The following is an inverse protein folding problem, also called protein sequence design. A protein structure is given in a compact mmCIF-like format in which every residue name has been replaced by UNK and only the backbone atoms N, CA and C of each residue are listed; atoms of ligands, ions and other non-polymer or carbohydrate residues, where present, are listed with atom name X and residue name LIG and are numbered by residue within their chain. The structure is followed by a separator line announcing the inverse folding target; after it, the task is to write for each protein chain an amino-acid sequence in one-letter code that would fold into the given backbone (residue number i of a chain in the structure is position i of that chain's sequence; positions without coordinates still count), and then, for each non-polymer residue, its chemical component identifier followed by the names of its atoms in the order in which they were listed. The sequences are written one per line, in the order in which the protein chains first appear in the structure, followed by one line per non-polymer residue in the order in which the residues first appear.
data_IF_484340543048
#
_entry.id   IF_484340543048
#
_cell.length_a   1.000
_cell.length_b   1.000
_cell.length_c   1.000
_cell.angle_alpha   90.00
_cell.angle_beta   90.00
_cell.angle_gamma   90.00
#
_symmetry.space_group_name_H-M   'P 1'
#
loop_
_entity.id
_entity.type
_entity.pdbx_description
1 polymer ?
#
# COMPACT_ATOMS: atom_id res chain seq x y z
N UNK A 1 -2.63 -19.83 -5.96
CA UNK A 1 -1.88 -19.49 -6.50
C UNK A 1 -2.54 -17.84 -7.36
N UNK A 2 -3.39 -17.88 -8.15
CA UNK A 2 -4.02 -16.78 -8.88
C UNK A 2 -4.43 -15.57 -8.26
N UNK A 3 -5.22 -16.21 -6.71
CA UNK A 3 -5.59 -15.16 -6.23
C UNK A 3 -4.28 -14.19 -5.36
N UNK A 4 -3.30 -14.88 -4.54
CA UNK A 4 -2.23 -14.01 -4.44
C UNK A 4 -1.40 -13.30 -5.52
N UNK A 5 -1.31 -13.36 -6.79
CA UNK A 5 -0.83 -13.19 -7.49
C UNK A 5 -1.33 -11.71 -8.13
N UNK A 6 -3.24 -11.82 -8.15
CA UNK A 6 -3.76 -10.96 -8.95
C UNK A 6 -3.71 -10.06 -7.41
N UNK A 7 -3.52 -10.02 -6.09
CA UNK A 7 -3.79 -9.48 -5.05
C UNK A 7 -2.51 -8.01 -5.35
N UNK A 8 -1.53 -8.86 -5.48
CA UNK A 8 -0.24 -8.08 -5.69
C UNK A 8 -0.53 -7.20 -6.85
N UNK A 9 -1.01 -7.57 -7.94
CA UNK A 9 -0.71 -6.69 -9.14
C UNK A 9 -1.81 -5.69 -8.62
N UNK A 10 -2.92 -5.65 -8.33
CA UNK A 10 -4.15 -4.83 -8.00
C UNK A 10 -4.31 -3.49 -6.95
N UNK A 11 -3.64 -4.17 -5.92
CA UNK A 11 -2.98 -3.84 -4.79
C UNK A 11 -2.49 -2.26 -4.86
N UNK A 12 -1.12 -2.38 -5.91
CA UNK A 12 -0.46 -1.21 -5.20
C UNK A 12 -0.95 0.39 -6.32
N UNK A 13 -2.14 -0.16 -7.08
CA UNK A 13 -2.78 0.83 -7.56
C UNK A 13 -3.66 2.08 -6.71
N UNK A 14 -4.76 1.69 -6.07
CA UNK A 14 -5.63 2.45 -5.05
C UNK A 14 -4.20 2.69 -3.99
N UNK A 15 -3.61 1.77 -3.47
CA UNK A 15 -2.32 1.96 -2.46
C UNK A 15 -1.71 3.08 -2.68
N UNK A 16 -0.93 3.43 -3.85
CA UNK A 16 -0.22 4.35 -4.08
C UNK A 16 -1.54 5.86 -4.09
N UNK A 17 -2.45 5.70 -4.72
CA UNK A 17 -3.48 7.24 -5.29
C UNK A 17 -3.52 7.33 -3.95
N UNK A 18 -3.78 6.50 -2.32
CA UNK A 18 -3.90 6.50 -1.10
C UNK A 18 -2.61 7.47 -0.29
N UNK A 19 -1.62 6.87 -0.89
CA UNK A 19 -0.42 7.76 -0.29
C UNK A 19 -0.27 8.99 -0.93
N UNK A 20 -0.20 9.47 -2.37
CA UNK A 20 -0.86 10.13 -3.07
C UNK A 20 -1.66 11.43 -2.12
N UNK A 21 -2.55 11.10 -2.09
CA UNK A 21 -3.40 11.61 -1.45
C UNK A 21 -3.53 12.29 -0.09
N UNK A 22 -2.85 11.27 0.84
CA UNK A 22 -2.42 11.82 2.26
C UNK A 22 -0.87 12.53 1.68
N UNK A 23 -0.78 12.70 1.11
CA UNK A 23 0.37 13.35 1.10
C UNK A 23 0.01 15.03 0.35
N UNK A 24 -1.17 14.71 -0.68
CA UNK A 24 -1.73 15.89 -0.79
C UNK A 24 -2.47 16.85 0.09
N UNK A 25 -2.86 16.22 0.76
CA UNK A 25 -3.31 16.64 1.60
C UNK A 25 -3.16 17.24 3.19
N UNK A 26 -1.71 17.06 3.02
CA UNK A 26 -0.60 17.65 4.08
C UNK A 26 -0.06 18.62 3.15
N UNK A 27 0.10 18.44 2.17
CA UNK A 27 0.43 19.83 1.40
C UNK A 27 -0.45 20.39 0.85
N UNK A 28 -1.36 21.22 1.29
CA UNK A 28 -2.12 22.43 1.28
C UNK A 28 -1.50 23.36 0.04
N UNK A 29 -1.79 22.71 -1.25
CA UNK A 29 -1.61 22.94 -2.89
C UNK A 29 -3.04 23.44 -3.25
N UNK A 30 -3.91 24.56 -2.92
CA UNK A 30 -5.12 25.02 -2.78
C UNK A 30 -4.81 24.82 -4.79
N UNK A 31 -5.82 24.27 -5.24
CA UNK A 31 -5.61 24.89 -6.64
C UNK A 31 -6.17 26.39 -7.38
N UNK A 32 -6.45 26.53 -6.30
CA UNK A 32 -6.06 28.55 -6.99
C UNK A 32 -4.60 29.27 -6.87
N UNK A 33 -3.48 28.29 -6.40
CA UNK A 33 -2.35 28.47 -5.54
C UNK A 33 -1.44 28.38 -7.23
N UNK A 34 -2.06 27.15 -7.91
CA UNK A 34 -1.34 26.54 -9.32
C UNK A 34 -1.88 27.41 -10.45
N UNK A 35 -3.11 28.08 -10.38
CA UNK A 35 -3.52 29.31 -11.49
C UNK A 35 -2.46 31.07 -11.26
N UNK A 36 -2.09 30.78 -9.75
CA UNK A 36 -1.54 32.38 -9.72
C UNK A 36 0.41 32.62 -9.77
N UNK A 37 0.66 31.10 -10.52
CA UNK A 37 1.83 31.06 -10.39
C UNK A 37 2.84 31.44 -9.09
N UNK A 38 2.60 30.94 -8.39
CA UNK A 38 3.42 31.19 -6.85
C UNK A 38 4.61 30.56 -6.75
N UNK A 39 5.61 31.33 -5.93
CA UNK A 39 6.83 30.81 -5.29
C UNK A 39 6.00 29.28 -4.95
N UNK A 40 5.28 29.48 -4.00
CA UNK A 40 4.68 28.37 -2.65
C UNK A 40 4.37 26.99 -3.81
N UNK A 41 3.74 27.11 -5.17
CA UNK A 41 3.43 25.77 -5.72
C UNK A 41 4.60 25.34 -6.72
N UNK A 42 5.68 25.65 -6.54
CA UNK A 42 6.58 25.59 -7.26
C UNK A 42 7.26 24.15 -6.33
N UNK A 43 7.50 25.26 -5.14
CA UNK A 43 8.29 24.18 -3.74
C UNK A 43 7.31 22.97 -3.44
N UNK A 44 5.90 23.03 -3.71
CA UNK A 44 5.44 22.08 -3.72
C UNK A 44 5.68 20.97 -4.47
N UNK A 45 5.27 21.12 -5.97
CA UNK A 45 5.53 20.22 -7.21
C UNK A 45 6.95 19.98 -6.98
N UNK A 46 7.84 20.61 -6.62
CA UNK A 46 9.41 20.17 -6.22
C UNK A 46 9.81 18.97 -5.23
N UNK A 47 9.08 19.46 -3.90
CA UNK A 47 8.76 18.12 -2.88
C UNK A 47 7.92 17.29 -3.08
N UNK A 48 7.12 16.95 -4.17
CA UNK A 48 6.56 15.62 -4.71
C UNK A 48 7.17 14.99 -5.58
N UNK A 49 7.98 15.60 -6.58
CA UNK A 49 8.76 15.01 -7.66
C UNK A 49 9.90 14.53 -6.53
N UNK A 50 10.84 15.08 -5.33
CA UNK A 50 11.55 14.42 -4.87
C UNK A 50 10.95 13.18 -3.44
N UNK A 51 9.76 12.78 -3.43
CA UNK A 51 9.54 11.81 -2.75
C UNK A 51 8.93 11.00 -3.63
N UNK A 52 8.76 11.45 -5.05
CA UNK A 52 8.61 10.05 -5.78
C UNK A 52 9.24 9.43 -6.10
N UNK A 53 10.94 10.11 -6.67
CA UNK A 53 11.78 9.52 -6.65
C UNK A 53 12.50 8.83 -5.61
N UNK A 54 12.44 8.76 -4.36
CA UNK A 54 13.04 8.30 -3.14
C UNK A 54 11.96 7.00 -2.90
N UNK A 55 10.63 6.65 -3.22
CA UNK A 55 10.18 5.65 -3.51
C UNK A 55 10.21 4.38 -4.46
N UNK A 56 10.85 5.58 -5.85
CA UNK A 56 11.70 4.79 -6.64
C UNK A 56 13.13 4.18 -6.42
N UNK A 57 13.66 4.58 -5.74
CA UNK A 57 15.44 3.98 -5.09
C UNK A 57 15.31 3.15 -4.11
N UNK A 58 14.00 3.35 -2.99
CA UNK A 58 13.59 2.34 -2.27
C UNK A 58 12.96 0.97 -2.92
N UNK A 59 12.17 1.12 -4.43
CA UNK A 59 11.80 -0.20 -5.22
C UNK A 59 12.77 -0.69 -5.99
N UNK A 60 13.83 0.01 -6.34
CA UNK A 60 15.41 -0.32 -6.71
C UNK A 60 15.76 -1.31 -5.72
N UNK A 61 16.50 -0.78 -4.67
CA UNK A 61 16.73 -1.81 -3.88
C UNK A 61 16.48 -2.91 -3.57
N UNK A 62 14.86 -2.52 -3.18
CA UNK A 62 14.07 -4.70 -3.20
C UNK A 62 14.23 -5.42 -4.28
N UNK A 63 14.25 -5.19 -5.53
CA UNK A 63 14.59 -5.76 -6.58
C UNK A 63 15.78 -6.30 -6.97
N UNK A 64 16.99 -5.72 -5.86
CA UNK A 64 18.42 -6.28 -5.45
C UNK A 64 18.07 -7.36 -4.21
N UNK A 65 17.13 -7.60 -3.28
CA UNK A 65 16.93 -8.15 -2.20
C UNK A 65 16.18 -9.48 -2.85
N UNK A 66 15.15 -9.42 -3.90
CA UNK A 66 14.45 -10.56 -4.07
C UNK A 66 14.87 -11.66 -4.92
N UNK A 67 16.31 -12.12 -5.16
CA UNK A 67 16.82 -13.23 -5.57
C UNK A 67 17.18 -14.00 -4.77
N UNK A 68 17.40 -13.41 -3.16
CA UNK A 68 17.89 -14.15 -2.25
C UNK A 68 16.62 -14.65 -1.50
N UNK A 69 15.57 -14.07 -1.33
CA UNK A 69 14.69 -14.49 -0.47
C UNK A 69 13.77 -15.32 -1.51
N UNK A 70 13.77 -15.21 -2.82
CA UNK A 70 12.98 -16.51 -3.32
C UNK A 70 14.11 -17.91 -3.58
N UNK A 71 15.17 -17.74 -3.03
CA UNK A 71 15.86 -19.28 -3.06
C UNK A 71 15.40 -19.50 -1.55
N UNK A 72 15.92 -18.58 -0.38
CA UNK A 72 15.26 -19.27 1.00
C UNK A 72 13.87 -20.11 1.14
N UNK A 73 13.03 -19.10 0.45
CA UNK A 73 11.47 -19.47 0.33
C UNK A 73 11.37 -20.91 -0.49
N UNK A 74 11.99 -21.11 -1.39
CA UNK A 74 12.55 -22.40 -2.12
C UNK A 74 12.67 -23.73 -1.81
N UNK A 75 13.69 -23.43 -0.46
CA UNK A 75 14.32 -24.41 0.51
C UNK A 75 13.57 -24.56 1.64
N UNK A 76 12.64 -23.68 2.00
CA UNK A 76 11.57 -23.80 3.16
C UNK A 76 10.11 -24.32 2.29
N UNK A 77 10.20 -24.37 1.14
CA UNK A 77 9.01 -25.15 0.95
C UNK A 77 9.27 -26.47 0.51
N UNK A 78 10.61 -26.75 0.61
CA UNK A 78 11.18 -28.54 0.19
C UNK A 78 11.21 -29.01 1.67
N UNK A 79 11.75 -28.23 2.92
CA UNK A 79 12.20 -29.13 4.04
C UNK A 79 10.86 -28.21 4.90
N UNK A 80 10.06 -27.26 4.69
CA UNK A 80 9.24 -27.07 5.57
C UNK A 80 8.38 -28.10 5.89
N UNK A 81 8.21 -28.00 7.56
CA UNK A 81 6.75 -29.26 8.00
C UNK A 81 5.45 -28.53 8.29
N UNK A 82 4.88 -28.78 9.02
CA UNK A 82 3.46 -28.84 9.20
C UNK A 82 3.45 -27.48 10.40
N UNK A 83 3.02 -26.44 10.32
CA UNK A 83 3.06 -25.51 11.62
C UNK A 83 1.26 -25.21 12.07
N UNK A 84 0.40 -26.34 12.58
CA UNK A 84 -0.63 -25.96 12.68
C UNK A 84 -1.11 -24.80 13.85
N UNK A 85 -0.43 -24.29 14.89
CA UNK A 85 -0.73 -23.49 15.38
C UNK A 85 -0.53 -21.70 14.97
N UNK A 86 0.30 -21.62 14.04
CA UNK A 86 1.17 -20.65 13.05
C UNK A 86 -0.46 -20.31 11.92
N UNK A 87 -0.71 -21.52 11.24
CA UNK A 87 -2.47 -21.95 10.77
C UNK A 87 -3.23 -21.36 11.40
N UNK A 88 -3.60 -21.82 12.54
CA UNK A 88 -4.79 -21.21 13.44
C UNK A 88 -4.59 -19.58 13.51
N UNK A 89 -3.51 -19.24 13.91
CA UNK A 89 -3.42 -18.08 14.28
C UNK A 89 -3.55 -16.89 13.10
N UNK A 90 -3.39 -16.85 11.90
CA UNK A 90 -3.10 -16.82 10.74
C UNK A 90 -4.66 -16.54 10.07
N UNK A 91 -5.62 -17.74 10.76
CA UNK A 91 -7.11 -18.07 10.34
C UNK A 91 -7.56 -16.98 10.91
N UNK A 92 -7.63 -17.14 12.21
CA UNK A 92 -8.23 -16.13 13.29
C UNK A 92 -8.04 -14.65 13.19
N UNK A 93 -7.05 -14.16 12.59
CA UNK A 93 -6.44 -12.78 12.21
C UNK A 93 -6.76 -12.21 10.92
N UNK A 94 -7.28 -13.01 9.76
CA UNK A 94 -7.90 -13.02 8.61
C UNK A 94 -9.50 -12.87 9.03
N UNK A 95 -9.70 -13.88 9.75
CA UNK A 95 -11.60 -13.87 10.22
C UNK A 95 -11.74 -12.25 11.13
N UNK A 96 -10.53 -11.91 11.57
CA UNK A 96 -10.87 -10.23 12.49
C UNK A 96 -10.67 -9.38 11.58
N UNK A 97 -9.92 -9.08 10.44
CA UNK A 97 -9.58 -8.39 9.60
C UNK A 97 -11.03 -8.07 8.42
N UNK A 98 -11.82 -9.52 7.85
CA UNK A 98 -12.71 -9.73 7.46
C UNK A 98 -14.02 -8.63 8.20
N UNK A 99 -13.62 -9.29 9.05
CA UNK A 99 -15.03 -8.59 9.96
C UNK A 99 -14.85 -7.14 9.99
N UNK A 100 -14.08 -6.65 10.30
CA UNK A 100 -13.26 -5.13 10.70
C UNK A 100 -13.93 -4.00 9.47
N UNK A 101 -13.58 -4.63 8.31
CA UNK A 101 -13.62 -4.30 6.56
C UNK A 101 -14.88 -4.31 6.59
N UNK A 102 -15.45 -5.41 6.79
CA UNK A 102 -17.18 -5.45 6.16
C UNK A 102 -17.72 -4.33 6.97
N UNK A 103 -17.36 -4.57 8.47
CA UNK A 103 -18.30 -3.89 9.47
C UNK A 103 -17.85 -1.74 9.07
N UNK A 104 -16.52 -1.76 8.85
CA UNK A 104 -16.39 -0.42 8.23
C UNK A 104 -17.09 0.42 6.64
N UNK A 105 -16.90 -0.76 5.40
CA UNK A 105 -18.01 -0.22 4.54
C UNK A 105 -19.46 -0.49 4.79
N UNK A 106 -19.72 -1.21 5.74
CA UNK A 106 -21.08 -0.70 6.06
C UNK A 106 -21.69 0.68 6.80
N UNK A 107 -20.76 1.00 8.30
CA UNK A 107 -20.51 2.06 8.77
C UNK A 107 -20.34 3.35 8.06
N UNK A 108 -19.67 3.03 6.52
CA UNK A 108 -19.19 4.35 5.42
C UNK A 108 -20.67 4.15 5.06
N UNK A 109 -21.38 3.07 4.21
CA UNK A 109 -22.60 3.39 3.51
C UNK A 109 -23.73 3.67 4.21
N UNK A 110 -23.61 3.64 5.57
CA UNK A 110 -25.19 4.27 6.70
C UNK A 110 -24.63 5.72 6.84
N UNK A 111 -23.41 6.20 6.93
CA UNK A 111 -23.38 7.97 6.98
C UNK A 111 -23.78 8.53 5.81
N UNK A 112 -23.52 7.92 4.54
CA UNK A 112 -23.98 8.16 3.80
C UNK A 112 -25.79 8.50 2.92
N UNK A 113 -26.35 8.19 4.11
CA UNK A 113 -27.47 7.62 3.72
C UNK A 113 -28.73 8.73 4.57
N UNK A 114 -28.00 9.27 5.35
CA UNK A 114 -28.52 10.18 6.18
C UNK A 114 -28.55 11.81 5.77
#
# INVERSE_FOLDING_TARGET
MYGLVSTITELPGPFGTMLTNMMDAHLTVDTDSIQSDSKVARDGAWLSCVIAYCFTFVATFFVALLPQQKLDVAKLKRTGGSFPRLAAFIFYAFFVILATSITGLLASMSETTD
#
